data_IF_386173644810
#
_entry.id   IF_386173644810
#
_cell.length_a   1.000
_cell.length_b   1.000
_cell.length_c   1.000
_cell.angle_alpha   90.00
_cell.angle_beta   90.00
_cell.angle_gamma   90.00
#
_symmetry.space_group_name_H-M   'P 1'
#
loop_
_entity.id
_entity.type
_entity.pdbx_description
1 polymer ?
#
# COMPACT_ATOMS: atom_id res chain seq x y z
N UNK A 1 -11.08 15.89 20.68
CA UNK A 1 -11.18 17.02 19.84
C UNK A 1 -10.41 16.69 18.03
N UNK A 2 -10.86 15.98 17.23
CA UNK A 2 -10.62 16.20 16.11
C UNK A 2 -10.85 16.95 15.06
N UNK A 3 -11.64 16.83 14.72
CA UNK A 3 -12.09 18.24 13.78
C UNK A 3 -11.22 19.29 14.03
N UNK A 4 -11.21 19.95 15.13
CA UNK A 4 -10.50 21.54 15.35
C UNK A 4 -8.91 21.23 15.49
N UNK A 5 -8.26 20.15 15.37
CA UNK A 5 -6.85 19.58 15.22
C UNK A 5 -6.81 19.63 13.80
N UNK A 6 -7.91 19.11 12.86
CA UNK A 6 -7.82 18.50 10.91
C UNK A 6 -7.92 20.37 10.64
N UNK A 7 -8.89 21.10 11.42
CA UNK A 7 -9.02 22.48 10.85
C UNK A 7 -7.67 23.52 10.46
N UNK A 8 -7.08 23.17 12.29
CA UNK A 8 -5.66 23.85 12.64
C UNK A 8 -4.51 23.72 12.86
N UNK A 9 -4.47 22.55 12.07
CA UNK A 9 -2.83 21.07 12.09
C UNK A 9 -1.82 22.33 11.45
N UNK A 10 -2.19 23.25 10.19
CA UNK A 10 -1.30 23.71 9.32
C UNK A 10 -0.94 25.50 10.36
N UNK A 11 -1.31 25.18 11.09
CA UNK A 11 -1.24 26.56 11.47
C UNK A 11 -2.15 28.17 11.39
N UNK A 12 -3.19 28.01 10.38
CA UNK A 12 -4.34 28.60 9.75
C UNK A 12 -5.94 27.96 9.89
N UNK A 13 -6.68 28.15 10.13
CA UNK A 13 -7.77 27.78 10.87
C UNK A 13 -8.17 27.14 8.78
N UNK A 14 -8.31 26.61 8.30
CA UNK A 14 -8.85 26.35 6.79
C UNK A 14 -9.99 25.10 7.22
N UNK A 15 -11.13 25.91 6.67
CA UNK A 15 -12.71 25.08 6.38
C UNK A 15 -12.55 23.98 5.72
N UNK A 16 -13.46 22.97 5.74
CA UNK A 16 -13.91 21.95 5.05
C UNK A 16 -14.56 21.92 3.92
N UNK A 17 -13.71 22.83 2.50
CA UNK A 17 -14.93 23.55 1.28
C UNK A 17 -13.58 22.93 0.51
N UNK A 18 -13.93 23.20 -1.00
CA UNK A 18 -13.33 23.15 -1.70
C UNK A 18 -11.80 23.44 -1.75
N UNK A 19 -11.90 25.06 -0.99
CA UNK A 19 -10.61 25.99 -1.45
C UNK A 19 -9.70 25.44 -0.01
N UNK A 20 -10.24 25.41 1.01
CA UNK A 20 -9.78 24.67 2.31
C UNK A 20 -9.16 23.53 1.73
N UNK A 21 -9.50 22.44 1.26
CA UNK A 21 -9.27 21.32 0.74
C UNK A 21 -7.76 21.14 -0.05
N UNK A 22 -7.66 22.01 -0.91
CA UNK A 22 -6.74 22.04 -1.98
C UNK A 22 -5.30 22.49 -0.93
N UNK A 23 -5.50 23.42 -0.13
CA UNK A 23 -4.51 23.57 1.12
C UNK A 23 -4.55 22.31 2.29
N UNK A 24 -4.91 21.83 2.07
CA UNK A 24 -5.05 20.57 3.21
C UNK A 24 -4.14 19.47 2.77
N UNK A 25 -4.48 18.87 1.13
CA UNK A 25 -3.90 17.68 0.81
C UNK A 25 -3.40 17.67 -0.51
N UNK A 26 -2.39 17.13 -1.16
CA UNK A 26 -1.70 17.40 -1.86
C UNK A 26 -1.94 16.18 -3.32
N UNK A 27 -2.85 14.88 -3.20
CA UNK A 27 -3.27 14.07 -4.24
C UNK A 27 -4.76 14.75 -5.31
N UNK A 28 -4.25 14.80 -6.37
CA UNK A 28 -4.74 14.97 -7.40
C UNK A 28 -6.05 14.31 -7.58
N UNK A 29 -6.37 13.01 -7.49
CA UNK A 29 -7.41 12.03 -7.78
C UNK A 29 -8.23 12.56 -6.50
N UNK A 30 -7.40 12.62 -5.30
CA UNK A 30 -8.72 13.14 -3.90
C UNK A 30 -9.27 14.44 -4.59
N UNK A 31 -8.35 15.50 -4.93
CA UNK A 31 -9.03 17.10 -4.95
C UNK A 31 -9.95 16.76 -6.38
N UNK A 32 -9.80 16.14 -7.63
CA UNK A 32 -10.65 15.82 -8.36
C UNK A 32 -11.73 15.53 -8.06
N UNK A 33 -12.09 14.59 -7.24
CA UNK A 33 -13.25 14.07 -6.93
C UNK A 33 -14.29 14.76 -5.93
N UNK A 34 -13.63 15.65 -5.10
CA UNK A 34 -14.43 16.09 -4.61
C UNK A 34 -15.14 17.61 -5.08
N UNK A 35 -14.59 18.24 -5.76
CA UNK A 35 -15.25 19.14 -6.76
C UNK A 35 -13.59 19.49 -8.00
N UNK A 36 -14.45 20.47 -9.06
CA UNK A 36 -13.63 20.70 -9.96
C UNK A 36 -12.56 19.71 -10.61
N UNK A 37 -13.28 19.10 -11.01
CA UNK A 37 -12.18 17.60 -11.13
C UNK A 37 -11.96 17.88 -12.57
N UNK A 38 -12.34 18.64 -13.39
CA UNK A 38 -11.19 18.97 -14.89
C UNK A 38 -10.20 20.25 -14.50
N UNK A 39 -10.25 20.53 -13.64
CA UNK A 39 -9.59 22.29 -13.85
C UNK A 39 -7.94 21.12 -12.72
N UNK A 40 -8.45 20.62 -11.85
CA UNK A 40 -7.18 19.59 -11.31
C UNK A 40 -6.82 18.91 -12.21
N UNK A 41 -7.16 18.30 -12.89
CA UNK A 41 -6.56 16.74 -13.81
C UNK A 41 -5.73 18.33 -14.89
N UNK A 42 -6.75 18.82 -15.46
CA UNK A 42 -5.67 19.89 -16.51
C UNK A 42 -4.51 20.15 -15.92
N UNK A 43 -4.56 20.64 -14.65
CA UNK A 43 -3.49 21.12 -13.90
C UNK A 43 -2.39 20.30 -13.35
N UNK A 44 -3.04 19.06 -13.18
CA UNK A 44 -1.90 18.17 -13.12
C UNK A 44 -0.91 17.41 -13.85
N UNK A 45 -2.23 18.02 -15.49
CA UNK A 45 -1.09 17.08 -16.46
C UNK A 45 -0.46 18.23 -16.99
N UNK A 46 -0.57 19.65 -17.07
CA UNK A 46 0.20 20.94 -17.21
C UNK A 46 1.60 20.44 -16.62
N UNK A 47 1.48 20.49 -15.37
CA UNK A 47 2.57 20.43 -14.43
C UNK A 47 3.35 19.12 -14.57
N UNK A 48 2.64 18.54 -14.72
CA UNK A 48 2.94 16.33 -15.02
C UNK A 48 3.01 16.19 -13.65
N UNK A 49 2.22 16.61 -12.70
CA UNK A 49 2.35 16.15 -10.94
C UNK A 49 1.94 14.76 -11.08
N UNK A 50 2.49 13.88 -10.20
CA UNK A 50 3.11 12.60 -10.04
C UNK A 50 2.08 12.46 -8.50
N UNK A 51 1.12 11.43 -8.51
CA UNK A 51 -0.34 11.03 -7.30
C UNK A 51 0.18 10.01 -7.02
N UNK A 52 0.57 9.73 -5.64
CA UNK A 52 0.97 8.86 -5.00
C UNK A 52 -0.26 8.45 -4.59
N UNK A 53 -0.42 7.24 -4.82
CA UNK A 53 -1.31 6.39 -4.76
C UNK A 53 -1.77 5.58 -2.77
N UNK A 54 -1.83 6.50 -2.14
CA UNK A 54 -1.85 6.11 -0.77
C UNK A 54 -2.92 6.26 -0.12
N UNK A 55 -3.69 7.60 -0.19
CA UNK A 55 -4.79 7.85 0.48
C UNK A 55 -6.31 6.95 -0.22
N UNK A 56 -6.98 7.07 0.90
CA UNK A 56 -8.77 6.39 0.45
C UNK A 56 -9.20 6.55 -0.87
N UNK A 57 -9.29 7.84 -0.99
CA UNK A 57 -9.83 8.06 -2.23
C UNK A 57 -9.50 7.60 -3.84
N UNK A 58 -7.92 7.88 -4.17
CA UNK A 58 -7.15 7.38 -4.65
C UNK A 58 -7.05 5.85 -4.96
N UNK A 59 -7.33 5.44 -3.63
CA UNK A 59 -6.91 3.82 -4.11
C UNK A 59 -8.00 2.71 -4.13
N UNK A 60 -9.33 3.64 -3.74
CA UNK A 60 -10.89 3.08 -3.95
C UNK A 60 -11.12 3.58 -5.70
N UNK A 61 -10.68 4.57 -6.50
CA UNK A 61 -10.81 4.51 -8.17
C UNK A 61 -9.60 3.81 -8.49
N UNK A 62 -8.41 3.38 -7.91
CA UNK A 62 -7.64 2.49 -8.64
C UNK A 62 -8.09 1.03 -8.66
N UNK A 63 -8.80 0.93 -7.54
CA UNK A 63 -9.10 -0.42 -7.02
C UNK A 63 -8.33 -1.37 -6.03
N UNK A 64 -7.65 -0.42 -5.68
CA UNK A 64 -6.46 -0.97 -5.05
C UNK A 64 -6.69 -1.44 -3.18
N UNK A 65 -5.99 -2.12 -3.06
CA UNK A 65 -6.75 -2.48 -1.49
C UNK A 65 -5.99 -1.12 -0.37
N UNK A 66 -7.05 0.14 0.10
CA UNK A 66 -6.63 1.23 1.58
C UNK A 66 -5.67 0.50 2.18
N UNK A 67 -4.65 1.91 2.60
CA UNK A 67 -3.30 1.14 3.51
C UNK A 67 -4.94 1.32 5.15
N UNK A 68 -5.67 1.85 5.05
CA UNK A 68 -6.41 1.98 6.30
C UNK A 68 -7.03 0.82 7.11
N UNK A 69 -6.95 0.30 8.02
CA UNK A 69 -8.10 -1.15 8.70
C UNK A 69 -7.77 -2.38 8.32
N UNK A 70 -8.20 -3.09 7.58
CA UNK A 70 -7.57 -4.38 6.97
C UNK A 70 -6.62 -4.56 6.22
N UNK A 71 -6.47 -3.43 5.50
CA UNK A 71 -5.04 -2.96 4.30
C UNK A 71 -4.11 -2.86 5.37
N UNK A 72 -3.69 -2.20 7.04
CA UNK A 72 -2.55 -2.00 7.62
C UNK A 72 -1.84 -2.72 7.76
N UNK A 73 -1.83 -3.88 7.41
CA UNK A 73 -1.38 -4.84 7.60
C UNK A 73 -1.01 -6.32 6.69
N UNK A 74 0.23 -6.72 6.82
CA UNK A 74 0.34 -7.90 5.96
C UNK A 74 0.28 -9.02 6.54
N UNK A 75 -0.16 -10.40 6.18
CA UNK A 75 -0.23 -11.53 6.43
C UNK A 75 1.37 -12.13 5.73
N UNK A 76 2.34 -12.95 6.40
CA UNK A 76 3.06 -13.99 6.22
C UNK A 76 2.49 -15.30 7.06
N UNK A 77 3.14 -15.57 5.79
CA UNK A 77 2.53 -17.58 5.90
C UNK A 77 3.81 -18.08 6.84
N UNK A 78 3.43 -18.68 8.16
CA UNK A 78 4.38 -19.18 8.89
C UNK A 78 4.71 -20.59 7.99
N UNK A 79 5.61 -20.72 7.30
CA UNK A 79 6.32 -21.57 6.67
C UNK A 79 7.20 -22.39 7.72
N UNK A 80 7.21 -23.59 8.17
CA UNK A 80 8.07 -24.26 8.96
C UNK A 80 9.19 -24.49 7.82
N UNK A 81 10.35 -24.72 7.88
CA UNK A 81 11.24 -25.43 7.07
C UNK A 81 11.02 -26.67 7.68
N UNK A 82 10.83 -27.41 6.72
CA UNK A 82 11.14 -28.68 7.12
C UNK A 82 12.60 -29.31 6.94
N UNK A 83 13.37 -29.31 7.97
CA UNK A 83 14.53 -29.81 8.39
C UNK A 83 14.56 -30.68 7.23
N UNK A 84 15.83 -29.95 6.41
CA UNK A 84 16.67 -31.22 4.67
C UNK A 84 16.20 -32.75 5.83
N UNK A 85 15.21 -32.92 5.12
CA UNK A 85 15.42 -34.71 5.26
C UNK A 85 16.66 -35.07 5.29
N UNK A 86 17.73 -35.73 6.18
CA UNK A 86 18.82 -36.20 5.75
C UNK A 86 18.66 -37.06 4.19
N UNK A 87 19.20 -36.48 3.44
CA UNK A 87 19.75 -37.79 1.98
C UNK A 87 19.91 -39.14 2.81
N UNK A 88 19.07 -39.75 3.49
CA UNK A 88 19.66 -41.21 3.68
C UNK A 88 20.73 -41.77 2.31
N UNK A 89 21.49 -42.28 2.70
CA UNK A 89 22.60 -42.76 1.66
C UNK A 89 21.69 -44.15 0.90
N UNK A 90 21.34 -43.84 0.20
CA UNK A 90 20.49 -44.88 -0.92
C UNK A 90 21.30 -46.92 -0.32
N UNK A 91 20.42 -47.50 0.10
CA UNK A 91 20.87 -48.61 1.01
C UNK A 91 21.75 -49.31 -0.19
N UNK A 92 22.26 -49.28 -1.67
CA UNK A 92 22.97 -49.66 -1.96
C UNK A 92 24.11 -49.17 -2.44
N UNK A 93 24.61 -48.03 -1.61
CA UNK A 93 26.12 -47.32 -1.26
C UNK A 93 26.36 -48.05 0.17
N UNK A 94 25.81 -48.68 0.75
CA UNK A 94 26.38 -49.16 2.22
C UNK A 94 27.64 -50.54 1.71
N UNK A 95 28.62 -50.81 2.11
CA UNK A 95 29.49 -51.20 2.12
C UNK A 95 29.35 -52.97 2.69
N UNK A 96 28.06 -52.82 3.77
CA UNK A 96 27.62 -54.10 4.31
C UNK A 96 26.92 -54.84 2.91
N UNK A 97 26.30 -54.29 2.40
CA UNK A 97 24.98 -55.22 1.50
C UNK A 97 25.73 -55.26 0.09
N UNK A 98 26.84 -54.49 -0.57
CA UNK A 98 27.52 -54.93 -1.41
C UNK A 98 27.33 -56.34 -2.02
N UNK A 99 26.63 -57.02 -2.65
CA UNK A 99 26.92 -58.01 -3.16
C UNK A 99 28.22 -57.96 -3.77
N UNK A 100 29.03 -58.97 -3.48
CA UNK A 100 30.31 -58.81 -4.65
C UNK A 100 30.20 -60.02 -5.55
N UNK A 101 29.52 -59.49 -6.91
CA UNK A 101 28.96 -60.25 -8.14
C UNK A 101 31.03 -60.65 -8.86
#
# INVERSE_FOLDING_TARGET
MLLADVMAYRGEVLGITRNGLVKMKDSVLLLASFEKTMDHLFEAAFFSQKDVIHGVSECIIMGTPMTVGTGTFKLMQKYEKKALLKKNTPIFERPELAITL
#
